data_IF_977208067955
#
_entry.id   IF_977208067955
#
_cell.length_a   1.000
_cell.length_b   1.000
_cell.length_c   1.000
_cell.angle_alpha   90.00
_cell.angle_beta   90.00
_cell.angle_gamma   90.00
#
_symmetry.space_group_name_H-M   'P 1'
#
loop_
_entity.id
_entity.type
_entity.pdbx_description
1 polymer ?
#
# COMPACT_ATOMS: atom_id res chain seq x y z
N UNK A 1 -11.58 10.56 37.33
CA UNK A 1 -12.42 9.00 37.59
C UNK A 1 -13.46 8.98 36.68
N UNK A 2 -13.08 8.14 35.42
CA UNK A 2 -14.54 8.40 34.35
C UNK A 2 -15.52 7.37 34.52
N UNK A 3 -16.34 6.95 35.03
CA UNK A 3 -17.95 5.66 35.04
C UNK A 3 -17.86 5.26 33.86
N UNK A 4 -17.80 4.42 33.62
CA UNK A 4 -18.39 3.45 32.46
C UNK A 4 -19.69 3.04 33.00
N UNK A 5 -20.52 2.85 31.69
CA UNK A 5 -21.65 1.96 32.31
C UNK A 5 -21.61 0.21 31.70
N UNK A 6 -22.47 -0.37 32.42
CA UNK A 6 -22.06 -1.50 32.29
C UNK A 6 -22.87 -1.71 30.22
N UNK A 7 -22.53 -3.30 29.59
CA UNK A 7 -22.48 -3.09 28.39
C UNK A 7 -23.21 -4.43 28.59
N UNK A 8 -25.24 -4.97 28.44
CA UNK A 8 -25.82 -5.85 28.58
C UNK A 8 -25.45 -6.79 26.95
N UNK A 9 -26.00 -8.29 27.58
CA UNK A 9 -25.91 -8.99 26.69
C UNK A 9 -27.28 -9.39 26.43
N UNK A 10 -27.02 -9.04 24.67
CA UNK A 10 -28.53 -9.69 24.28
C UNK A 10 -28.55 -11.64 23.67
N UNK A 11 -29.90 -11.80 23.94
CA UNK A 11 -30.27 -13.55 24.20
C UNK A 11 -30.25 -13.76 22.76
N UNK A 12 -30.36 -14.79 22.04
CA UNK A 12 -30.02 -15.53 20.57
C UNK A 12 -31.48 -15.85 20.57
N UNK A 13 -32.03 -15.27 19.74
CA UNK A 13 -33.43 -15.36 18.72
C UNK A 13 -33.50 -16.93 18.37
N UNK A 14 -34.35 -17.42 18.50
CA UNK A 14 -35.31 -18.49 18.30
C UNK A 14 -35.34 -19.05 17.03
N UNK A 15 -34.94 -20.27 16.17
CA UNK A 15 -35.09 -20.81 14.93
C UNK A 15 -37.05 -21.07 14.91
N UNK A 16 -37.70 -21.07 14.10
CA UNK A 16 -38.51 -21.86 13.55
C UNK A 16 -38.53 -23.05 12.58
N UNK A 17 -39.47 -24.10 12.90
CA UNK A 17 -39.74 -25.18 11.95
C UNK A 17 -40.16 -25.39 10.82
N UNK A 18 -39.30 -26.12 10.17
CA UNK A 18 -39.87 -26.94 8.74
C UNK A 18 -41.42 -27.26 8.57
N UNK A 19 -41.76 -26.95 7.31
CA UNK A 19 -43.00 -27.57 6.58
C UNK A 19 -42.60 -28.22 5.44
N UNK A 20 -43.27 -29.77 5.78
CA UNK A 20 -42.93 -30.47 4.35
C UNK A 20 -44.21 -30.34 3.45
N UNK A 21 -43.79 -30.63 2.38
CA UNK A 21 -44.78 -31.20 1.69
C UNK A 21 -45.06 -30.38 0.15
N UNK A 22 -45.28 -30.57 -1.24
CA UNK A 22 -46.16 -31.06 -2.00
C UNK A 22 -45.30 -30.85 -3.94
N UNK A 23 -45.29 -32.70 -3.83
CA UNK A 23 -44.97 -33.17 -5.18
C UNK A 23 -46.09 -32.76 -5.72
N UNK A 24 -45.67 -32.58 -7.26
CA UNK A 24 -46.14 -32.29 -8.27
C UNK A 24 -45.62 -32.02 -9.09
N UNK A 25 -45.63 -33.37 -10.49
CA UNK A 25 -45.28 -33.56 -11.63
C UNK A 25 -44.39 -32.87 -12.83
N UNK A 26 -44.23 -33.80 -13.88
CA UNK A 26 -42.90 -33.02 -14.45
C UNK A 26 -44.01 -32.80 -16.20
N UNK A 27 -44.08 -31.38 -16.51
CA UNK A 27 -44.22 -30.97 -17.97
C UNK A 27 -44.03 -30.00 -17.98
N UNK A 28 -42.73 -29.71 -18.26
CA UNK A 28 -41.87 -28.22 -18.25
C UNK A 28 -40.46 -28.50 -18.22
N UNK A 29 -39.63 -29.29 -19.61
CA UNK A 29 -38.07 -29.66 -19.48
C UNK A 29 -37.90 -29.14 -20.17
N UNK A 30 -38.38 -28.55 -21.32
CA UNK A 30 -38.13 -27.63 -22.91
C UNK A 30 -38.18 -26.56 -22.56
N UNK A 31 -38.97 -25.41 -21.93
CA UNK A 31 -38.65 -24.21 -21.15
C UNK A 31 -37.40 -23.86 -20.42
N UNK A 32 -37.09 -25.19 -19.93
CA UNK A 32 -35.63 -24.87 -18.43
C UNK A 32 -34.47 -25.18 -19.32
N UNK A 33 -34.38 -25.36 -20.37
CA UNK A 33 -33.30 -25.44 -21.41
C UNK A 33 -33.53 -24.24 -22.55
N UNK A 34 -34.51 -23.72 -22.50
CA UNK A 34 -34.33 -22.36 -23.35
C UNK A 34 -33.18 -21.35 -22.74
N UNK A 35 -34.47 -21.42 -21.09
CA UNK A 35 -33.74 -19.93 -20.03
C UNK A 35 -32.02 -20.43 -19.57
N UNK A 36 -31.83 -21.88 -19.32
CA UNK A 36 -30.40 -22.15 -19.20
C UNK A 36 -29.39 -21.50 -20.52
N UNK A 37 -29.82 -21.91 -21.31
CA UNK A 37 -28.50 -20.88 -22.36
C UNK A 37 -29.01 -19.71 -22.91
N UNK A 38 -29.56 -19.07 -22.69
CA UNK A 38 -29.60 -17.22 -22.49
C UNK A 38 -29.02 -16.83 -20.97
N UNK A 39 -29.08 -17.70 -19.98
CA UNK A 39 -28.60 -17.23 -18.57
C UNK A 39 -26.51 -17.36 -19.25
N UNK A 40 -26.30 -17.91 -19.22
CA UNK A 40 -24.79 -18.44 -19.12
C UNK A 40 -23.83 -17.67 -20.37
N UNK A 41 -25.19 -17.13 -21.48
CA UNK A 41 -24.27 -16.21 -22.48
C UNK A 41 -24.10 -14.60 -21.88
N UNK A 42 -25.11 -14.55 -21.25
CA UNK A 42 -25.38 -13.12 -20.02
C UNK A 42 -24.56 -13.34 -18.59
N UNK A 43 -24.25 -14.22 -18.20
CA UNK A 43 -23.14 -14.32 -17.06
C UNK A 43 -21.40 -14.40 -17.84
N UNK A 44 -21.94 -14.86 -18.94
CA UNK A 44 -20.04 -14.40 -19.77
C UNK A 44 -19.72 -13.32 -20.48
N UNK A 45 -20.93 -12.14 -20.87
CA UNK A 45 -20.98 -11.01 -20.98
C UNK A 45 -20.60 -9.94 -19.84
N UNK A 46 -21.40 -10.62 -18.80
CA UNK A 46 -20.91 -9.67 -17.46
C UNK A 46 -19.17 -10.06 -17.19
N UNK A 47 -19.19 -11.02 -17.00
CA UNK A 47 -17.72 -11.45 -16.74
C UNK A 47 -16.92 -10.63 -17.97
N UNK A 48 -16.63 -11.36 -18.90
CA UNK A 48 -16.00 -9.89 -20.14
C UNK A 48 -15.99 -8.58 -19.52
N UNK A 49 -17.34 -7.85 -19.23
CA UNK A 49 -17.60 -6.59 -19.40
C UNK A 49 -16.96 -5.95 -18.31
N UNK A 50 -16.76 -6.73 -16.89
CA UNK A 50 -16.09 -6.21 -15.54
C UNK A 50 -14.81 -6.79 -15.40
N UNK A 51 -14.32 -7.53 -16.41
CA UNK A 51 -12.76 -7.81 -16.95
C UNK A 51 -12.21 -6.89 -17.75
N UNK A 52 -12.89 -6.23 -18.39
CA UNK A 52 -12.72 -5.00 -19.16
C UNK A 52 -12.32 -3.43 -18.61
N UNK A 53 -13.19 -3.42 -17.50
CA UNK A 53 -13.64 -2.69 -17.04
C UNK A 53 -12.46 -2.15 -15.73
N UNK A 54 -11.99 -3.69 -15.23
CA UNK A 54 -10.74 -3.47 -14.29
C UNK A 54 -9.48 -3.91 -14.88
N UNK A 55 -9.58 -3.82 -16.30
CA UNK A 55 -7.67 -3.70 -16.71
C UNK A 55 -7.21 -2.28 -16.39
N UNK A 56 -5.93 -2.70 -15.42
CA UNK A 56 -5.26 -1.28 -15.07
C UNK A 56 -5.39 0.01 -16.09
N UNK A 57 -5.88 0.91 -15.91
CA UNK A 57 -5.75 1.77 -17.20
C UNK A 57 -4.36 2.40 -16.87
N UNK A 58 -3.13 1.93 -18.07
CA UNK A 58 -2.10 2.74 -17.77
C UNK A 58 -1.72 4.07 -17.53
N UNK A 59 -0.79 4.40 -16.66
CA UNK A 59 -0.72 5.61 -15.67
C UNK A 59 -0.81 6.91 -17.06
N UNK A 60 -1.99 7.86 -16.43
CA UNK A 60 -2.56 8.88 -17.47
C UNK A 60 -1.08 9.50 -17.90
N UNK A 61 -0.88 10.50 -18.55
CA UNK A 61 0.20 11.41 -18.96
C UNK A 61 0.30 12.51 -18.01
N UNK A 62 -0.50 12.59 -17.62
CA UNK A 62 -0.27 13.48 -16.07
C UNK A 62 0.54 13.10 -15.04
N UNK A 63 -0.19 11.47 -14.57
CA UNK A 63 0.85 10.75 -14.16
C UNK A 63 1.97 10.24 -14.11
N UNK A 64 2.22 10.39 -15.31
CA UNK A 64 3.72 10.58 -16.21
C UNK A 64 4.35 11.31 -15.92
N UNK A 65 4.18 12.53 -15.93
CA UNK A 65 4.67 13.95 -15.82
C UNK A 65 4.91 14.06 -14.41
N UNK A 66 4.36 13.61 -13.41
CA UNK A 66 4.10 13.91 -12.20
C UNK A 66 5.34 13.00 -11.76
N UNK A 67 5.29 11.87 -12.03
CA UNK A 67 6.41 10.90 -11.93
C UNK A 67 7.83 10.74 -12.25
N UNK A 68 7.93 11.60 -13.38
CA UNK A 68 9.35 12.33 -14.17
C UNK A 68 9.74 13.40 -13.44
N UNK A 69 9.09 14.08 -12.99
CA UNK A 69 9.35 15.41 -11.95
C UNK A 69 9.75 14.94 -10.51
N UNK A 70 9.11 13.94 -10.05
CA UNK A 70 9.68 13.62 -8.85
C UNK A 70 10.86 12.82 -9.19
N UNK A 71 10.70 12.37 -9.94
CA UNK A 71 12.24 11.43 -10.16
C UNK A 71 13.65 11.91 -10.40
N UNK A 72 13.51 13.53 -10.35
CA UNK A 72 14.77 14.73 -10.35
C UNK A 72 14.85 15.02 -9.22
N UNK A 73 14.34 14.86 -7.79
CA UNK A 73 14.33 15.03 -6.58
C UNK A 73 14.60 13.82 -5.59
N UNK A 74 14.65 12.76 -6.20
CA UNK A 74 14.95 11.45 -5.57
C UNK A 74 17.03 11.43 -5.16
N UNK A 75 16.39 11.18 -3.52
CA UNK A 75 18.02 10.81 -3.99
C UNK A 75 18.63 9.48 -4.27
N UNK A 76 20.21 10.00 -4.89
CA UNK A 76 20.74 8.85 -5.61
C UNK A 76 21.76 7.96 -4.66
N UNK A 77 21.55 6.75 -4.97
CA UNK A 77 23.14 5.42 -4.88
C UNK A 77 22.70 5.67 -3.00
N UNK A 78 21.46 5.37 -2.76
CA UNK A 78 20.89 4.74 -1.20
C UNK A 78 22.06 3.73 -0.94
N UNK A 79 23.04 3.35 -0.29
CA UNK A 79 23.71 3.11 0.47
C UNK A 79 23.41 2.55 1.88
N UNK A 80 23.13 1.24 2.25
CA UNK A 80 23.01 0.89 3.96
C UNK A 80 24.29 0.34 3.99
N UNK A 81 24.88 0.72 5.34
CA UNK A 81 25.83 -0.25 5.72
C UNK A 81 25.38 -0.97 7.45
N UNK A 82 25.46 -2.36 7.00
CA UNK A 82 25.44 -2.86 8.99
C UNK A 82 26.02 -2.94 9.76
N UNK A 83 25.63 -2.42 11.02
CA UNK A 83 26.26 -2.09 12.22
C UNK A 83 26.20 -3.13 13.24
N UNK A 84 26.64 -3.62 14.47
CA UNK A 84 26.19 -3.85 15.26
C UNK A 84 24.95 -3.59 16.32
N UNK A 85 23.79 -3.58 16.06
CA UNK A 85 23.03 -3.32 16.36
C UNK A 85 22.00 -2.31 15.91
N UNK A 86 22.58 -2.10 14.49
CA UNK A 86 22.50 -0.54 13.26
C UNK A 86 22.65 -0.61 12.37
N UNK A 87 22.91 0.16 11.65
CA UNK A 87 22.66 0.85 10.13
C UNK A 87 23.39 1.73 9.61
N UNK A 88 24.33 2.43 9.01
CA UNK A 88 24.64 3.70 8.70
C UNK A 88 24.03 3.78 7.34
N UNK A 89 23.29 5.03 7.06
CA UNK A 89 22.63 5.06 5.69
C UNK A 89 23.20 6.53 5.23
N UNK A 90 23.71 5.84 3.86
CA UNK A 90 24.13 7.41 3.17
C UNK A 90 23.49 7.25 1.67
N UNK A 91 23.79 8.35 1.21
CA UNK A 91 22.91 8.68 -0.58
C UNK A 91 23.18 9.78 -0.71
N UNK A 92 23.52 10.19 -2.44
CA UNK A 92 24.20 11.24 -3.11
C UNK A 92 22.66 12.15 -3.02
N UNK A 93 23.06 13.41 -3.21
CA UNK A 93 21.81 14.70 -3.47
C UNK A 93 21.45 14.25 -4.96
N UNK A 94 19.83 14.48 -4.64
CA UNK A 94 18.98 14.33 -6.07
C UNK A 94 19.78 15.39 -7.60
N UNK A 95 19.56 15.14 -8.43
CA UNK A 95 20.26 15.94 -9.87
C UNK A 95 19.50 17.52 -9.27
N UNK A 96 18.43 17.48 -9.00
CA UNK A 96 18.04 18.99 -8.58
C UNK A 96 17.45 19.14 -7.04
N UNK A 97 18.64 19.81 -6.83
CA UNK A 97 18.84 20.20 -5.21
C UNK A 97 17.86 21.88 -4.81
N UNK A 98 17.45 22.22 -6.03
CA UNK A 98 16.70 23.48 -5.27
C UNK A 98 15.50 23.10 -4.92
N UNK A 99 15.79 23.65 -3.73
CA UNK A 99 13.71 23.64 -3.21
C UNK A 99 13.69 22.02 -2.54
N UNK A 100 15.15 21.60 -2.34
CA UNK A 100 14.90 20.63 -1.13
C UNK A 100 15.70 21.19 0.08
N UNK A 101 14.36 20.75 1.54
CA UNK A 101 14.65 21.36 2.79
C UNK A 101 14.63 20.27 3.73
N UNK A 102 14.99 19.11 3.53
CA UNK A 102 15.11 17.70 4.22
C UNK A 102 14.94 16.77 3.92
N UNK A 103 16.07 15.52 3.84
CA UNK A 103 15.67 14.15 3.90
C UNK A 103 14.97 13.72 4.48
N UNK A 104 13.57 12.89 4.90
CA UNK A 104 13.07 11.66 5.35
C UNK A 104 13.90 10.55 5.38
N UNK A 105 14.16 9.81 6.41
CA UNK A 105 14.83 8.34 6.35
C UNK A 105 14.39 7.07 7.70
N UNK A 106 13.68 6.47 6.84
CA UNK A 106 12.81 5.91 7.93
C UNK A 106 13.71 4.63 7.53
N UNK A 107 13.86 3.62 8.71
CA UNK A 107 13.85 2.01 8.64
C UNK A 107 12.72 1.39 9.27
N UNK A 108 12.43 0.70 8.46
CA UNK A 108 10.95 -0.52 8.36
C UNK A 108 11.33 -1.88 8.22
N UNK A 109 10.53 -2.68 9.16
CA UNK A 109 10.40 -3.92 9.11
C UNK A 109 9.00 -3.91 9.17
N UNK A 110 9.32 -5.30 7.99
CA UNK A 110 7.87 -6.07 7.23
C UNK A 110 6.28 -4.62 6.99
N UNK A 111 7.42 -3.43 6.08
CA UNK A 111 6.26 -2.53 5.69
C UNK A 111 5.97 -1.36 6.75
N UNK A 112 6.53 -1.87 8.30
CA UNK A 112 5.98 -0.63 9.09
C UNK A 112 7.15 0.14 9.88
N UNK A 113 6.85 1.50 9.19
CA UNK A 113 8.38 2.34 9.97
C UNK A 113 8.67 1.93 11.38
N UNK A 114 9.71 1.72 12.16
CA UNK A 114 10.01 1.59 13.05
C UNK A 114 10.95 2.97 13.68
N UNK A 115 11.47 3.17 13.03
CA UNK A 115 12.60 4.41 13.37
C UNK A 115 12.36 5.56 11.99
N UNK A 116 12.34 6.98 12.45
CA UNK A 116 12.25 7.92 11.76
C UNK A 116 13.47 8.68 11.83
N UNK A 117 14.31 9.36 10.77
CA UNK A 117 15.17 10.55 11.39
C UNK A 117 15.01 11.42 10.07
N UNK A 118 14.53 12.81 10.40
CA UNK A 118 14.77 14.10 9.62
C UNK A 118 16.53 14.56 9.58
N UNK A 119 16.89 14.52 8.43
CA UNK A 119 18.28 15.40 8.08
C UNK A 119 18.14 16.53 7.42
N UNK A 120 18.59 17.43 7.78
CA UNK A 120 18.44 18.66 6.82
C UNK A 120 18.93 18.74 5.28
N UNK A 121 19.14 19.31 4.45
CA UNK A 121 18.96 19.52 2.85
C UNK A 121 21.11 18.96 2.77
N UNK A 122 21.68 19.91 3.27
CA UNK A 122 23.06 19.07 2.91
C UNK A 122 23.44 18.14 4.02
N UNK A 123 22.96 17.33 4.73
CA UNK A 123 23.00 16.63 4.97
C UNK A 123 22.93 14.99 4.55
N UNK A 124 23.84 14.12 3.90
CA UNK A 124 23.45 13.25 3.22
C UNK A 124 23.55 11.56 4.13
N UNK A 125 24.09 11.58 4.90
CA UNK A 125 23.76 10.20 6.09
C UNK A 125 23.49 10.42 7.34
N UNK A 126 22.85 8.90 8.01
CA UNK A 126 22.03 9.17 8.90
C UNK A 126 22.50 7.33 9.90
N UNK A 127 22.54 7.39 10.64
CA UNK A 127 22.94 6.18 11.60
C UNK A 127 21.98 5.93 12.61
N UNK A 128 21.07 4.50 12.61
CA UNK A 128 20.16 3.91 13.12
C UNK A 128 20.74 3.21 13.95
N UNK A 129 20.58 3.37 15.30
CA UNK A 129 20.86 2.53 16.42
C UNK A 129 19.64 1.59 17.04
N UNK A 130 19.73 0.48 17.78
CA UNK A 130 19.31 -0.55 18.27
C UNK A 130 18.06 -0.80 17.50
N UNK A 131 18.44 -1.37 16.50
CA UNK A 131 17.97 -2.22 15.67
C UNK A 131 18.02 -3.60 16.34
N UNK A 132 17.13 -4.45 15.65
CA UNK A 132 17.43 -6.48 16.33
C UNK A 132 18.39 -6.62 15.39
N UNK A 133 19.30 -7.44 15.77
CA UNK A 133 19.97 -7.99 15.48
C UNK A 133 19.21 -9.43 14.48
N UNK A 134 19.83 -9.89 13.36
CA UNK A 134 19.25 -11.28 12.52
C UNK A 134 17.49 -10.91 11.63
N UNK A 135 17.64 -9.72 11.77
CA UNK A 135 16.47 -9.15 11.11
C UNK A 135 16.77 -8.39 9.98
N UNK A 136 15.91 -8.44 8.96
CA UNK A 136 15.57 -7.69 7.72
C UNK A 136 15.20 -6.54 7.80
N UNK A 137 15.81 -5.21 7.87
CA UNK A 137 15.17 -3.65 7.34
C UNK A 137 15.27 -3.35 6.33
N UNK A 138 14.45 -2.68 5.61
CA UNK A 138 14.08 -1.77 4.22
C UNK A 138 14.17 -0.51 4.70
N UNK A 139 15.15 0.30 4.13
CA UNK A 139 15.36 1.83 4.43
C UNK A 139 15.24 2.33 3.22
N UNK A 140 14.63 3.81 3.78
CA UNK A 140 13.63 4.71 2.99
C UNK A 140 14.33 5.90 2.86
N UNK A 141 14.43 6.26 1.43
CA UNK A 141 15.32 7.96 2.11
C UNK A 141 14.08 8.56 1.30
N UNK A 142 13.23 9.81 1.53
CA UNK A 142 12.46 10.06 0.95
C UNK A 142 13.30 11.63 1.09
N UNK A 143 13.34 12.63 -0.22
CA UNK A 143 13.63 13.96 -0.38
C UNK A 143 12.26 15.20 -0.07
N UNK A 144 12.29 16.10 0.92
CA UNK A 144 11.26 16.72 1.30
C UNK A 144 11.36 18.18 0.27
N UNK A 145 10.61 18.52 -0.78
CA UNK A 145 10.86 19.74 -1.98
C UNK A 145 9.98 20.88 -1.42
N UNK A 146 10.00 21.80 -1.19
CA UNK A 146 9.71 23.24 -0.87
C UNK A 146 9.08 23.86 -2.57
N UNK A 147 7.98 24.16 -2.81
CA UNK A 147 7.93 24.68 -4.04
C UNK A 147 7.99 26.00 -3.62
N UNK A 148 7.99 27.23 -4.26
CA UNK A 148 7.87 28.37 -4.70
C UNK A 148 6.45 29.25 -4.22
N UNK A 149 5.43 28.04 -4.09
CA UNK A 149 4.16 28.24 -3.57
C UNK A 149 3.98 27.72 -2.23
N UNK A 150 5.19 27.34 -1.23
CA UNK A 150 5.15 26.97 -0.36
C UNK A 150 4.52 25.15 0.13
N UNK A 151 3.90 24.68 -1.05
CA UNK A 151 3.69 23.22 -0.81
C UNK A 151 4.44 22.48 -0.80
N UNK A 152 4.74 21.68 0.20
CA UNK A 152 5.47 20.67 0.08
C UNK A 152 5.48 18.99 -0.52
N UNK A 153 6.29 18.66 -1.39
CA UNK A 153 6.46 17.41 -1.97
C UNK A 153 7.08 16.75 -1.12
N UNK A 154 7.18 15.18 -1.38
CA UNK A 154 7.91 14.23 -1.17
C UNK A 154 8.24 13.34 -2.29
N UNK A 155 9.57 13.30 -2.46
CA UNK A 155 10.32 12.01 -3.67
C UNK A 155 10.87 11.09 -3.04
N UNK A 156 10.30 9.80 -2.92
CA UNK A 156 11.37 8.64 -2.41
C UNK A 156 12.27 7.97 -3.35
N UNK A 157 13.20 7.91 -2.80
CA UNK A 157 14.07 6.91 -3.05
C UNK A 157 13.60 5.38 -3.30
N UNK A 158 13.87 4.12 -4.22
CA UNK A 158 14.06 2.58 -3.81
C UNK A 158 14.53 2.37 -3.01
N UNK A 159 13.74 1.40 -1.98
CA UNK A 159 14.17 1.01 -0.68
C UNK A 159 15.67 0.03 -1.27
N UNK A 160 15.90 0.23 0.14
CA UNK A 160 17.69 -1.00 0.33
C UNK A 160 17.16 -1.59 1.78
N UNK A 161 17.31 -2.62 1.27
CA UNK A 161 17.42 -3.75 2.49
C UNK A 161 18.13 -4.59 2.60
N UNK A 162 18.43 -4.36 4.06
CA UNK A 162 19.92 -5.17 4.96
C UNK A 162 19.72 -6.13 6.18
N UNK A 163 19.90 -7.59 6.74
CA UNK A 163 20.29 -7.46 7.59
C UNK A 163 20.99 -7.53 8.52
N UNK A 164 20.58 -6.87 9.85
CA UNK A 164 21.36 -6.34 10.52
C UNK A 164 21.92 -7.33 11.41
N UNK A 165 23.33 -7.24 11.79
CA UNK A 165 24.37 -7.85 12.68
C UNK A 165 24.29 -7.55 14.24
#
# INVERSE_FOLDING_TARGET
>A
MAHFPPVRPTAPGAIPDSVPGAQRRPRRTWLALLLGAGAVIMLAGLIWGIAAWNSPAGPSPAAQAQASQQAQYRALRVEVAPRPGGAAVRWSPPPHAAGVVAFIVLAELGGRAQQEHTVGATGHRTVFAGLRAGRRYCFVVGTVVESAGGQAGTATAPDVCRVIR
#
